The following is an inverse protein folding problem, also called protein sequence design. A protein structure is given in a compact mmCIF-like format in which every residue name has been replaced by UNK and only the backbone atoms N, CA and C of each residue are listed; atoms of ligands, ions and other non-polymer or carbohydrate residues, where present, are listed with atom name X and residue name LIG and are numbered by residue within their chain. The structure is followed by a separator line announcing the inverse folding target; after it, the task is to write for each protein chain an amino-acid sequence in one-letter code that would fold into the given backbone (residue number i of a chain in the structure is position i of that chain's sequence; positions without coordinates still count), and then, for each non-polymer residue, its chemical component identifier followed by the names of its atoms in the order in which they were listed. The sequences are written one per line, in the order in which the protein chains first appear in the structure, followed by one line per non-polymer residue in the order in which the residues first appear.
data_IF_445105109672
#
_entry.id   IF_445105109672
#
_cell.length_a   1.000
_cell.length_b   1.000
_cell.length_c   1.000
_cell.angle_alpha   90.00
_cell.angle_beta   90.00
_cell.angle_gamma   90.00
#
_symmetry.space_group_name_H-M   'P 1'
#
loop_
_entity.id
_entity.type
_entity.pdbx_description
1 polymer ?
#
# COMPACT_ATOMS: atom_id res chain seq x y z
N UNK A 1 -47.26 2.88 -33.64
CA UNK A 1 -45.60 3.06 -32.99
C UNK A 1 -46.25 3.12 -31.55
N UNK A 2 -45.39 2.24 -30.68
CA UNK A 2 -45.39 1.94 -28.94
C UNK A 2 -45.20 3.71 -28.81
N UNK A 3 -45.68 4.00 -27.77
CA UNK A 3 -45.09 5.20 -27.31
C UNK A 3 -44.48 4.82 -25.93
N UNK A 4 -43.17 5.02 -26.35
CA UNK A 4 -42.44 5.11 -24.82
C UNK A 4 -43.42 5.43 -23.74
N UNK A 5 -43.32 4.63 -22.49
CA UNK A 5 -43.93 4.76 -21.40
C UNK A 5 -42.83 6.01 -20.75
N UNK A 6 -42.99 7.20 -20.31
CA UNK A 6 -42.22 7.71 -19.77
C UNK A 6 -41.80 7.84 -18.20
N UNK A 7 -40.70 7.28 -18.01
CA UNK A 7 -40.37 7.10 -16.89
C UNK A 7 -40.80 8.08 -16.16
N UNK A 8 -41.19 7.16 -14.62
CA UNK A 8 -41.95 8.33 -13.38
C UNK A 8 -40.25 9.37 -12.96
N UNK A 9 -40.41 10.05 -11.95
CA UNK A 9 -39.57 10.85 -11.39
C UNK A 9 -38.89 9.82 -10.54
N UNK A 10 -39.43 8.67 -10.29
CA UNK A 10 -39.15 7.76 -9.22
C UNK A 10 -37.90 6.90 -10.15
N UNK A 11 -38.13 6.22 -10.79
CA UNK A 11 -37.83 5.34 -12.18
C UNK A 11 -36.48 6.54 -12.62
N UNK A 12 -36.36 7.71 -12.30
CA UNK A 12 -35.37 8.40 -12.78
C UNK A 12 -34.17 8.20 -11.56
N UNK A 13 -34.96 8.89 -10.86
CA UNK A 13 -33.73 8.73 -9.08
C UNK A 13 -33.73 7.55 -8.55
N UNK A 14 -33.77 6.01 -9.05
CA UNK A 14 -33.70 5.15 -8.56
C UNK A 14 -32.65 4.28 -9.90
N UNK A 15 -32.48 4.90 -11.08
CA UNK A 15 -31.53 4.64 -12.16
C UNK A 15 -30.51 5.52 -11.85
N UNK A 16 -30.45 6.89 -11.55
CA UNK A 16 -29.28 7.48 -11.23
C UNK A 16 -28.52 7.04 -9.68
N UNK A 17 -29.73 6.30 -8.40
CA UNK A 17 -29.23 5.27 -7.83
C UNK A 17 -28.31 4.24 -7.87
N UNK A 18 -28.70 3.66 -8.75
CA UNK A 18 -27.92 2.19 -9.57
C UNK A 18 -26.58 2.66 -10.26
N UNK A 19 -26.47 3.56 -11.23
CA UNK A 19 -25.14 4.58 -11.50
C UNK A 19 -24.08 4.94 -10.29
N UNK A 20 -24.88 5.12 -9.08
CA UNK A 20 -24.14 5.80 -8.52
C UNK A 20 -23.39 4.58 -7.71
N UNK A 21 -24.43 3.42 -7.47
CA UNK A 21 -23.81 2.43 -6.59
C UNK A 21 -23.41 1.40 -7.49
N UNK A 22 -23.35 1.47 -8.69
CA UNK A 22 -22.25 0.64 -9.17
C UNK A 22 -20.82 1.50 -9.44
N UNK A 23 -20.96 2.83 -9.16
CA UNK A 23 -19.42 3.32 -9.64
C UNK A 23 -18.83 3.74 -8.02
N UNK A 24 -19.75 3.41 -6.53
CA UNK A 24 -18.93 3.25 -5.29
C UNK A 24 -18.39 1.94 -5.94
N UNK A 25 -18.89 0.46 -5.75
CA UNK A 25 -18.11 -0.65 -5.92
C UNK A 25 -17.01 -0.69 -6.94
N UNK A 26 -17.07 -0.22 -8.25
CA UNK A 26 -16.05 -0.01 -9.03
C UNK A 26 -14.53 0.84 -8.24
N UNK A 27 -14.94 1.69 -7.66
CA UNK A 27 -14.11 2.52 -7.00
C UNK A 27 -13.50 2.07 -5.63
N UNK A 28 -14.65 0.91 -5.25
CA UNK A 28 -13.88 0.30 -4.07
C UNK A 28 -13.18 -0.89 -4.65
N UNK A 29 -13.24 -1.35 -5.80
CA UNK A 29 -12.40 -2.63 -6.00
C UNK A 29 -10.97 -1.74 -6.45
N UNK A 30 -11.26 -0.76 -7.19
CA UNK A 30 -9.88 -0.14 -7.59
C UNK A 30 -9.18 0.46 -6.27
N UNK A 31 -9.37 1.06 -5.01
CA UNK A 31 -9.11 1.21 -4.07
C UNK A 31 -8.17 0.08 -3.34
N UNK A 32 -8.86 -1.03 -3.33
CA UNK A 32 -8.37 -2.58 -2.86
C UNK A 32 -7.10 -3.09 -3.41
N UNK A 33 -7.17 -2.85 -5.14
CA UNK A 33 -5.63 -3.03 -6.05
C UNK A 33 -4.75 -1.93 -5.54
N UNK A 34 -5.03 -0.93 -4.89
CA UNK A 34 -4.50 0.33 -5.12
C UNK A 34 -3.94 0.30 -3.45
N UNK A 35 -4.38 0.06 -2.47
CA UNK A 35 -3.95 -0.39 -1.04
C UNK A 35 -2.81 -1.86 -1.00
N UNK A 36 -3.07 -2.90 -1.77
CA UNK A 36 -2.20 -4.27 -2.25
C UNK A 36 -0.78 -3.77 -2.85
N UNK A 37 -1.06 -2.18 -4.11
CA UNK A 37 -0.06 -2.19 -4.42
C UNK A 37 0.73 -1.38 -3.26
N UNK A 38 0.42 -0.54 -2.42
CA UNK A 38 0.88 0.35 -1.57
C UNK A 38 1.81 -0.56 -0.33
N UNK A 39 1.21 -1.45 -0.26
CA UNK A 39 1.44 -2.52 1.13
C UNK A 39 2.91 -3.40 0.00
N UNK A 40 2.96 -3.83 -1.74
CA UNK A 40 3.88 -4.33 -2.06
C UNK A 40 5.23 -3.44 -1.74
N UNK A 41 4.57 -2.21 -2.71
CA UNK A 41 5.73 -0.90 -2.38
C UNK A 41 6.94 -0.92 -0.76
N UNK A 42 5.61 -0.97 0.14
CA UNK A 42 6.77 -0.45 0.78
C UNK A 42 7.49 -1.59 1.69
N UNK A 43 7.17 -3.08 1.14
CA UNK A 43 7.53 -4.35 1.63
C UNK A 43 8.86 -4.34 0.59
N UNK A 44 8.70 -3.92 -0.63
CA UNK A 44 9.65 -3.71 -1.58
C UNK A 44 10.90 -2.70 -1.53
N UNK A 45 10.77 -1.56 -0.67
CA UNK A 45 11.68 -0.52 -0.35
C UNK A 45 12.15 -1.29 1.19
N UNK A 46 11.41 -1.53 2.24
CA UNK A 46 12.30 -2.31 2.84
C UNK A 46 13.43 -3.43 3.21
N UNK A 47 13.06 -4.43 1.48
CA UNK A 47 14.00 -5.17 1.14
C UNK A 47 15.21 -4.73 0.31
N UNK A 48 14.91 -3.23 -0.15
CA UNK A 48 16.21 -2.68 -0.63
C UNK A 48 17.11 -1.86 0.10
N UNK A 49 16.49 -1.17 0.94
CA UNK A 49 17.64 -0.63 2.33
C UNK A 49 17.95 -1.88 3.00
N UNK A 50 17.51 -2.87 3.22
CA UNK A 50 18.22 -4.13 3.96
C UNK A 50 19.13 -4.69 2.98
N UNK A 51 19.09 -4.93 1.23
CA UNK A 51 20.35 -5.10 0.77
C UNK A 51 21.07 -4.37 0.75
N UNK A 52 21.17 -3.06 0.73
CA UNK A 52 22.07 -1.98 0.76
C UNK A 52 22.79 -1.97 2.24
N UNK A 53 21.81 -2.59 3.37
CA UNK A 53 23.11 -2.33 4.50
C UNK A 53 23.72 -3.65 4.37
N UNK A 54 22.97 -5.15 3.69
CA UNK A 54 23.68 -6.31 4.09
C UNK A 54 24.87 -5.81 2.55
N UNK A 55 25.02 -5.69 1.71
CA UNK A 55 26.40 -5.49 0.99
C UNK A 55 27.21 -4.92 1.56
N UNK A 56 27.22 -3.28 2.34
CA UNK A 56 27.95 -2.83 2.85
C UNK A 56 28.61 -3.83 3.96
N UNK A 57 27.99 -4.76 4.84
CA UNK A 57 28.51 -5.55 5.28
C UNK A 57 29.08 -6.58 5.10
N UNK A 58 29.25 -6.92 4.02
CA UNK A 58 30.15 -7.85 3.12
C UNK A 58 31.45 -6.91 2.94
N UNK A 59 31.39 -6.03 2.32
CA UNK A 59 32.50 -4.94 1.88
C UNK A 59 33.48 -4.67 2.97
N UNK A 60 32.74 -5.07 4.24
CA UNK A 60 33.57 -5.02 5.33
C UNK A 60 34.08 -6.69 6.13
N UNK A 61 33.97 -7.65 5.79
CA UNK A 61 33.66 -8.99 5.63
C UNK A 61 33.35 -9.16 7.28
N UNK A 62 31.90 -8.07 7.80
CA UNK A 62 31.13 -8.20 8.82
C UNK A 62 29.68 -8.99 8.71
N UNK A 63 29.22 -9.33 9.16
CA UNK A 63 28.23 -10.05 9.50
C UNK A 63 26.84 -9.05 9.98
N UNK A 64 25.40 -9.78 9.65
CA UNK A 64 24.12 -9.00 10.42
C UNK A 64 24.41 -8.99 12.44
N UNK A 65 25.32 -10.49 12.89
CA UNK A 65 25.04 -10.53 14.58
C UNK A 65 26.65 -9.71 14.72
N UNK A 66 27.33 -9.01 13.92
CA UNK A 66 28.53 -7.99 13.97
C UNK A 66 27.59 -7.04 14.12
N UNK A 67 26.50 -6.24 13.22
CA UNK A 67 25.63 -5.06 13.39
C UNK A 67 24.99 -5.16 14.58
N UNK A 68 23.92 -6.42 14.75
CA UNK A 68 23.47 -6.54 15.77
C UNK A 68 24.32 -6.27 17.35
N UNK A 69 25.43 -7.03 17.52
CA UNK A 69 26.49 -7.01 18.55
C UNK A 69 26.90 -5.18 18.92
N UNK A 70 27.32 -4.68 17.69
CA UNK A 70 27.44 -3.07 17.73
C UNK A 70 26.09 -2.02 18.06
N UNK A 71 25.45 -2.46 17.72
CA UNK A 71 24.17 -1.66 17.96
C UNK A 71 23.41 -1.76 19.28
N UNK A 72 23.44 -3.27 19.86
CA UNK A 72 23.22 -3.38 20.92
C UNK A 72 23.86 -3.52 22.52
N UNK A 73 25.45 -3.33 21.57
CA UNK A 73 26.60 -3.15 22.47
C UNK A 73 26.68 -0.94 22.23
N UNK A 74 25.73 -0.26 21.85
CA UNK A 74 25.92 1.05 21.86
C UNK A 74 25.66 1.89 22.95
N UNK A 75 25.26 1.32 23.90
CA UNK A 75 24.34 1.88 25.06
C UNK A 75 25.75 2.68 26.25
N UNK A 76 26.44 2.66 26.20
CA UNK A 76 27.25 2.88 27.30
C UNK A 76 28.86 4.07 26.93
N UNK A 77 28.96 4.42 25.73
CA UNK A 77 29.56 6.21 25.26
C UNK A 77 28.63 6.94 25.05
N UNK A 78 27.45 7.81 25.17
CA UNK A 78 27.37 8.83 24.72
C UNK A 78 27.24 9.85 26.33
N UNK A 79 28.38 9.63 26.79
CA UNK A 79 28.64 10.35 27.87
C UNK A 79 30.05 11.19 27.29
N UNK A 80 30.21 12.16 26.76
CA UNK A 80 31.60 13.30 26.85
C UNK A 80 30.84 14.46 25.97
#
# INVERSE_FOLDING_TARGET
MARGVRKSPVEKMQGELADVQASIAQYESCLETMREKEKALMEHIQLEEFKVVNEMLKERDMTIDDLKEMLAGGDVTLSA
#
